data_IF_431231182577
#
_entry.id   IF_431231182577
#
_cell.length_a   1.000
_cell.length_b   1.000
_cell.length_c   1.000
_cell.angle_alpha   90.00
_cell.angle_beta   90.00
_cell.angle_gamma   90.00
#
_symmetry.space_group_name_H-M   'P 1'
#
loop_
_entity.id
_entity.type
_entity.pdbx_description
1 polymer ?
#
# COMPACT_ATOMS: atom_id res chain seq x y z
N UNK A 1 -18.43 -3.50 7.60
CA UNK A 1 -16.83 -3.34 6.64
C UNK A 1 -17.13 -2.43 5.22
N UNK A 2 -16.45 -1.51 4.91
CA UNK A 2 -16.02 -0.86 4.27
C UNK A 2 -14.82 -0.14 2.92
N UNK A 3 -14.77 -0.30 1.98
CA UNK A 3 -13.20 0.03 1.46
C UNK A 3 -13.52 1.51 1.23
N UNK A 4 -12.14 1.84 1.96
CA UNK A 4 -11.70 3.63 1.86
C UNK A 4 -11.08 4.28 0.81
N UNK A 5 -10.81 4.53 -0.45
CA UNK A 5 -10.34 5.13 -1.91
C UNK A 5 -9.41 5.59 -1.24
N UNK A 6 -8.22 6.20 -1.45
CA UNK A 6 -7.31 7.69 -1.23
C UNK A 6 -6.83 7.69 -2.77
N UNK A 7 -7.65 9.40 -2.91
CA UNK A 7 -7.01 9.61 -4.42
C UNK A 7 -7.16 10.89 -4.21
N UNK A 8 -6.17 11.25 -4.92
CA UNK A 8 -6.01 13.05 -5.04
C UNK A 8 -6.87 13.46 -6.13
N UNK A 9 -7.68 14.68 -5.60
CA UNK A 9 -8.43 14.99 -6.60
C UNK A 9 -8.44 15.47 -8.23
N UNK A 10 -6.79 15.98 -8.45
CA UNK A 10 -6.42 16.20 -10.12
C UNK A 10 -6.73 14.64 -10.50
N UNK A 11 -6.00 14.11 -9.90
CA UNK A 11 -6.63 12.21 -10.51
C UNK A 11 -7.74 11.75 -10.81
N UNK A 12 -8.31 12.10 -11.61
CA UNK A 12 -9.91 11.92 -11.70
C UNK A 12 -10.05 10.76 -12.99
N UNK A 13 -8.77 10.08 -13.92
CA UNK A 13 -8.49 9.03 -14.52
C UNK A 13 -8.32 7.91 -13.78
N UNK A 14 -7.85 8.29 -12.48
CA UNK A 14 -7.41 7.11 -12.28
C UNK A 14 -8.31 6.57 -11.17
N UNK A 15 -8.87 7.42 -10.34
CA UNK A 15 -10.53 7.69 -9.87
C UNK A 15 -11.25 6.77 -10.92
N UNK A 16 -11.68 7.13 -11.91
CA UNK A 16 -12.79 6.37 -12.91
C UNK A 16 -12.35 5.37 -12.86
N UNK A 17 -11.13 4.77 -13.20
CA UNK A 17 -10.53 3.18 -13.19
C UNK A 17 -11.10 2.53 -12.17
N UNK A 18 -10.58 2.91 -11.15
CA UNK A 18 -10.23 2.58 -9.76
C UNK A 18 -12.32 2.36 -9.50
N UNK A 19 -13.00 2.89 -9.60
CA UNK A 19 -14.64 3.12 -9.64
C UNK A 19 -15.32 2.06 -10.40
N UNK A 20 -14.93 1.70 -11.62
CA UNK A 20 -15.18 0.89 -12.71
C UNK A 20 -14.34 -0.73 -12.11
N UNK A 21 -13.48 -0.55 -11.69
CA UNK A 21 -12.75 -2.03 -10.91
C UNK A 21 -13.44 -2.35 -9.61
N UNK A 22 -14.39 -1.71 -8.69
CA UNK A 22 -14.91 -1.61 -7.64
C UNK A 22 -16.17 -1.97 -7.63
N UNK A 23 -16.94 -1.20 -8.90
CA UNK A 23 -18.49 -1.60 -9.20
C UNK A 23 -18.58 -2.81 -9.82
N UNK A 24 -17.35 -3.80 -10.15
CA UNK A 24 -17.63 -5.06 -10.58
C UNK A 24 -17.28 -6.28 -9.58
N UNK A 25 -17.40 -5.42 -8.29
CA UNK A 25 -17.69 -5.98 -7.27
C UNK A 25 -19.12 -5.32 -6.11
N UNK A 26 -19.72 -6.49 -5.60
CA UNK A 26 -20.40 -5.86 -4.88
C UNK A 26 -19.97 -5.44 -3.02
N UNK A 27 -19.48 -4.81 -3.51
CA UNK A 27 -18.47 -4.14 -2.13
C UNK A 27 -18.67 -2.66 -1.79
N UNK A 28 -18.99 -2.61 -0.35
CA UNK A 28 -18.98 -0.75 -0.02
C UNK A 28 -17.40 -0.19 -0.38
N UNK A 29 -18.17 1.16 -0.92
CA UNK A 29 -16.67 1.96 -0.80
C UNK A 29 -16.79 3.71 -0.79
N UNK A 30 -16.28 4.35 -0.35
CA UNK A 30 -15.84 5.62 -0.10
C UNK A 30 -14.46 6.08 -0.53
N UNK A 31 -14.51 7.72 -1.76
CA UNK A 31 -13.55 7.63 -1.91
C UNK A 31 -13.03 9.02 -0.92
N UNK A 32 -11.96 9.08 -0.18
CA UNK A 32 -11.20 9.64 0.60
C UNK A 32 -10.41 11.17 -0.12
N UNK A 33 -10.71 11.93 -0.40
CA UNK A 33 -10.02 12.80 -0.81
C UNK A 33 -8.32 13.06 -0.43
N UNK A 34 -7.65 12.62 -0.86
CA UNK A 34 -6.18 13.26 -0.58
C UNK A 34 -6.21 14.50 -0.28
N UNK A 35 -4.32 14.37 0.41
CA UNK A 35 -3.99 15.64 0.27
C UNK A 35 -2.60 15.83 -0.13
N UNK A 36 -2.32 16.90 -0.86
CA UNK A 36 -1.15 16.68 -2.25
C UNK A 36 -0.26 17.61 -1.41
N UNK A 37 1.33 17.25 -1.57
CA UNK A 37 2.60 17.60 -1.28
C UNK A 37 2.47 18.98 -1.25
N UNK A 38 1.84 19.93 -2.56
CA UNK A 38 1.21 20.96 -2.47
C UNK A 38 0.74 21.74 -1.73
N UNK A 39 -0.64 20.77 -0.86
CA UNK A 39 -1.41 21.64 0.34
C UNK A 39 -0.80 21.54 1.39
N UNK A 40 1.18 21.25 1.95
CA UNK A 40 1.46 20.88 2.66
C UNK A 40 1.99 22.22 3.20
N UNK A 41 1.75 23.11 4.55
CA UNK A 41 2.56 24.31 4.48
C UNK A 41 4.23 24.35 4.67
N UNK A 42 4.25 25.20 4.68
CA UNK A 42 5.50 25.92 4.41
C UNK A 42 6.17 25.70 6.11
N UNK A 43 7.57 24.95 6.14
CA UNK A 43 8.06 24.73 7.43
C UNK A 43 7.11 23.85 7.91
N UNK A 44 6.50 23.52 7.81
CA UNK A 44 5.81 22.16 8.32
C UNK A 44 6.31 20.77 8.51
N UNK A 45 7.03 20.93 7.45
CA UNK A 45 8.27 19.46 7.40
C UNK A 45 9.02 19.78 8.08
N UNK A 46 10.19 20.79 7.90
CA UNK A 46 11.06 21.28 8.82
C UNK A 46 11.13 21.23 10.31
N UNK A 47 9.74 21.63 10.63
CA UNK A 47 9.17 21.35 12.11
C UNK A 47 9.06 20.17 12.87
N UNK A 48 8.51 19.39 11.58
CA UNK A 48 8.49 17.44 12.20
C UNK A 48 10.07 17.10 12.10
N UNK A 49 10.94 17.56 10.67
CA UNK A 49 11.75 16.79 10.45
C UNK A 49 12.94 17.07 12.19
N UNK A 50 13.08 17.99 12.53
CA UNK A 50 13.72 19.08 13.32
C UNK A 50 13.47 18.30 14.91
N UNK A 51 11.81 17.79 14.88
CA UNK A 51 11.22 17.40 16.02
C UNK A 51 11.45 15.56 16.47
N UNK A 52 11.97 15.14 14.76
CA UNK A 52 12.19 13.65 14.96
C UNK A 52 13.54 13.69 15.20
N UNK A 53 14.37 12.36 16.38
CA UNK A 53 15.22 11.64 17.07
C UNK A 53 16.26 10.80 16.36
N UNK A 54 15.24 10.51 15.24
CA UNK A 54 15.85 9.21 14.09
C UNK A 54 16.34 10.17 12.63
N UNK A 55 16.73 11.46 12.82
CA UNK A 55 16.86 12.66 11.87
C UNK A 55 16.55 12.05 10.43
N UNK A 56 15.27 11.43 9.94
CA UNK A 56 14.27 11.38 8.95
C UNK A 56 14.37 12.38 8.19
N UNK A 57 14.81 12.98 7.06
CA UNK A 57 14.01 14.00 6.14
C UNK A 57 13.10 13.53 5.71
N UNK A 58 11.81 13.60 6.21
CA UNK A 58 10.38 13.37 5.54
C UNK A 58 10.20 14.23 4.40
N UNK A 59 9.64 13.94 3.22
CA UNK A 59 9.57 14.54 2.01
C UNK A 59 8.03 15.37 1.95
N UNK A 60 7.83 16.51 1.48
CA UNK A 60 6.67 16.74 1.84
C UNK A 60 5.55 15.60 1.33
N UNK A 61 5.72 15.14 -0.30
CA UNK A 61 5.21 13.66 -0.45
C UNK A 61 4.71 12.87 0.47
N UNK A 62 5.66 12.23 1.84
CA UNK A 62 5.98 11.43 2.46
C UNK A 62 4.47 11.84 3.95
N UNK A 63 4.92 13.05 4.16
CA UNK A 63 3.88 14.07 4.89
C UNK A 63 2.51 13.77 4.32
N UNK A 64 2.04 14.06 2.97
CA UNK A 64 0.99 13.93 2.55
C UNK A 64 0.36 12.93 2.19
N UNK A 65 1.40 11.85 2.03
CA UNK A 65 0.60 10.21 2.21
C UNK A 65 0.28 10.19 3.81
N UNK A 66 1.34 10.29 4.79
CA UNK A 66 0.93 9.81 5.85
C UNK A 66 -0.31 10.70 6.32
N UNK A 67 -0.78 11.74 5.75
CA UNK A 67 -1.62 12.76 6.26
C UNK A 67 -3.57 11.78 5.62
N UNK A 68 -2.93 11.92 4.48
CA UNK A 68 -3.99 11.27 3.71
C UNK A 68 -4.49 9.90 4.19
N UNK A 69 -3.61 9.44 4.45
CA UNK A 69 -3.86 7.84 5.63
C UNK A 69 -4.86 7.99 6.42
N UNK A 70 -4.52 9.17 7.51
CA UNK A 70 -4.68 9.01 8.78
C UNK A 70 -5.80 9.63 8.72
N UNK A 71 -6.67 10.40 7.66
CA UNK A 71 -7.52 10.56 7.01
C UNK A 71 -8.72 9.92 6.60
N UNK A 72 -8.50 8.64 5.84
CA UNK A 72 -9.05 7.73 5.90
C UNK A 72 -9.06 6.74 6.90
N UNK A 73 -8.42 6.56 7.73
CA UNK A 73 -8.42 5.94 9.35
C UNK A 73 -9.66 6.46 9.80
N UNK A 74 -9.02 7.77 10.44
CA UNK A 74 -10.25 8.42 10.78
C UNK A 74 -11.74 8.63 10.53
N UNK A 75 -12.28 8.59 9.07
CA UNK A 75 -13.16 8.39 8.49
C UNK A 75 -13.65 7.22 8.44
N UNK A 76 -13.23 5.80 8.96
CA UNK A 76 -13.40 4.62 9.15
C UNK A 76 -13.76 4.60 10.73
N UNK A 77 -13.60 5.36 11.51
CA UNK A 77 -13.64 5.64 12.95
C UNK A 77 -15.26 6.19 12.95
N UNK A 78 -15.19 7.07 12.18
CA UNK A 78 -16.46 8.00 11.93
C UNK A 78 -17.47 7.08 11.49
N UNK A 79 -17.45 6.66 10.25
CA UNK A 79 -18.44 5.45 10.09
C UNK A 79 -18.88 4.16 11.03
N UNK A 80 -18.33 4.20 12.09
CA UNK A 80 -17.89 3.13 12.86
C UNK A 80 -18.07 1.41 12.52
N UNK A 81 -17.12 1.33 11.55
CA UNK A 81 -16.53 0.27 11.02
C UNK A 81 -15.56 -0.50 11.78
N UNK A 82 -15.99 -1.67 11.93
CA UNK A 82 -15.09 -2.63 13.19
C UNK A 82 -13.81 -2.73 12.43
N UNK A 83 -13.79 -3.18 10.93
CA UNK A 83 -12.89 -3.50 9.84
C UNK A 83 -13.04 -2.66 8.74
N UNK A 84 -12.04 -2.13 8.48
CA UNK A 84 -11.99 -1.13 6.96
C UNK A 84 -10.85 -1.75 6.07
N UNK A 85 -11.05 -1.00 5.18
CA UNK A 85 -9.81 -1.46 4.18
C UNK A 85 -9.04 -0.22 3.48
N UNK A 86 -8.25 0.45 3.23
CA UNK A 86 -7.62 1.33 2.81
C UNK A 86 -6.76 0.86 1.98
N UNK A 87 -7.38 1.32 0.22
CA UNK A 87 -6.81 1.14 -0.90
C UNK A 87 -6.17 3.02 -1.37
N UNK A 88 -5.27 2.79 -2.21
CA UNK A 88 -4.74 3.75 -3.14
C UNK A 88 -5.13 3.71 -4.22
N UNK A 89 -5.59 4.53 -5.73
CA UNK A 89 -6.11 4.96 -6.54
C UNK A 89 -5.15 3.83 -7.82
N UNK A 90 -4.55 3.75 -7.10
CA UNK A 90 -3.12 3.17 -8.38
C UNK A 90 -3.00 1.94 -8.35
N UNK A 91 -3.88 0.94 -7.78
CA UNK A 91 -3.84 -0.27 -7.99
C UNK A 91 -5.05 -1.22 -8.41
N UNK A 92 -4.51 -2.41 -8.52
CA UNK A 92 -5.18 -3.20 -9.38
C UNK A 92 -5.61 -4.58 -8.65
N UNK A 93 -6.90 -5.03 -8.79
CA UNK A 93 -7.39 -6.54 -7.81
C UNK A 93 -7.29 -7.65 -9.36
N UNK A 94 -6.74 -8.74 -8.26
CA UNK A 94 -6.83 -10.13 -8.29
C UNK A 94 -9.03 -10.74 -8.95
N UNK A 95 -8.71 -11.75 -9.78
CA UNK A 95 -10.13 -12.31 -9.82
C UNK A 95 -10.94 -12.91 -8.02
N UNK A 96 -9.72 -12.79 -7.14
CA UNK A 96 -9.71 -13.07 -6.12
C UNK A 96 -10.05 -12.41 -4.94
N UNK A 97 -9.90 -11.15 -5.03
CA UNK A 97 -10.01 -9.85 -4.28
C UNK A 97 -11.27 -9.69 -3.28
N UNK A 98 -12.08 -10.09 -4.65
CA UNK A 98 -13.53 -9.86 -3.63
C UNK A 98 -14.00 -10.68 -2.69
N UNK A 99 -13.45 -12.34 -3.18
CA UNK A 99 -13.83 -13.16 -1.75
C UNK A 99 -13.09 -13.07 -0.46
N UNK A 100 -11.72 -12.22 -1.00
CA UNK A 100 -10.69 -12.59 0.26
C UNK A 100 -11.30 -11.22 0.90
N UNK A 101 -11.37 -9.98 0.63
CA UNK A 101 -12.17 -9.04 1.21
C UNK A 101 -13.35 -9.47 2.10
N UNK A 102 -14.50 -10.25 1.34
CA UNK A 102 -15.40 -10.53 2.20
C UNK A 102 -15.13 -12.01 3.23
N UNK A 103 -13.69 -12.13 3.51
CA UNK A 103 -13.88 -13.76 4.49
C UNK A 103 -12.72 -12.89 5.68
N UNK A 104 -12.59 -11.51 5.57
CA UNK A 104 -11.55 -10.94 6.62
C UNK A 104 -12.75 -9.90 8.02
N UNK A 105 -12.55 -10.26 9.05
CA UNK A 105 -13.07 -9.87 9.83
C UNK A 105 -12.67 -9.65 11.01
N UNK A 106 -12.45 -8.79 12.08
CA UNK A 106 -12.09 -8.44 13.52
C UNK A 106 -11.60 -9.90 14.16
N UNK A 107 -12.34 -10.99 14.18
CA UNK A 107 -11.74 -12.01 14.41
C UNK A 107 -10.28 -12.68 13.87
N UNK A 108 -10.21 -12.70 12.65
CA UNK A 108 -9.04 -13.04 12.37
C UNK A 108 -8.27 -12.35 11.23
N UNK A 109 -8.29 -11.23 11.84
CA UNK A 109 -7.07 -10.17 12.04
C UNK A 109 -6.41 -9.86 13.42
N UNK A 110 -4.87 -10.07 13.23
CA UNK A 110 -4.02 -9.82 14.35
C UNK A 110 -4.37 -8.25 14.32
N UNK A 111 -3.30 -7.80 16.02
CA UNK A 111 -3.48 -6.41 16.23
C UNK A 111 -2.47 -5.89 15.41
N UNK A 112 -3.05 -4.96 14.58
CA UNK A 112 -2.03 -4.41 13.49
C UNK A 112 -2.67 -4.65 12.03
N UNK A 113 -2.05 -4.30 10.89
CA UNK A 113 -2.71 -4.21 9.47
C UNK A 113 -2.39 -5.13 8.95
N UNK A 114 -3.20 -6.11 8.12
CA UNK A 114 -3.31 -7.20 6.78
C UNK A 114 -2.91 -6.70 6.17
N UNK A 115 -1.61 -6.59 5.58
CA UNK A 115 -0.95 -6.19 3.92
C UNK A 115 -1.60 -7.19 2.77
N UNK A 116 -2.75 -6.79 2.21
CA UNK A 116 -3.30 -7.05 0.96
C UNK A 116 -2.49 -6.34 -0.34
N UNK A 117 -0.90 -5.64 -0.20
CA UNK A 117 -0.23 -5.45 -1.17
C UNK A 117 1.12 -4.62 0.12
N UNK A 118 2.31 -5.77 -0.82
CA UNK A 118 3.24 -5.17 -0.36
C UNK A 118 4.62 -4.86 -1.41
N UNK A 119 5.80 -4.31 -0.86
CA UNK A 119 6.73 -4.38 -1.72
C UNK A 119 8.08 -4.89 -0.69
N UNK A 120 8.67 -5.91 -1.51
CA UNK A 120 9.83 -6.65 -0.41
C UNK A 120 11.39 -5.79 -1.25
N UNK A 121 12.23 -5.46 -0.85
CA UNK A 121 13.15 -4.67 -1.63
C UNK A 121 14.65 -6.00 -1.30
N UNK A 122 14.50 -6.65 0.32
CA UNK A 122 15.48 -7.52 0.75
C UNK A 122 14.83 -8.65 1.18
N UNK A 123 15.35 -9.55 1.29
CA UNK A 123 15.09 -10.85 1.76
C UNK A 123 14.36 -10.78 3.43
N UNK A 124 12.86 -11.03 3.42
CA UNK A 124 12.04 -11.35 4.86
C UNK A 124 11.37 -12.16 5.27
N UNK A 125 11.84 -12.56 6.31
CA UNK A 125 11.32 -14.23 6.85
C UNK A 125 10.22 -13.63 7.20
N UNK A 126 9.03 -14.51 7.06
CA UNK A 126 7.65 -14.63 7.63
C UNK A 126 7.04 -15.98 7.73
N UNK A 127 6.39 -16.60 8.69
CA UNK A 127 5.89 -17.59 9.52
C UNK A 127 4.34 -17.41 9.05
N UNK A 128 3.98 -18.61 8.49
CA UNK A 128 2.55 -19.01 8.25
C UNK A 128 1.32 -19.37 9.50
N UNK A 129 0.62 -18.53 9.44
CA UNK A 129 -0.32 -18.86 10.50
C UNK A 129 -1.32 -20.23 9.83
N UNK A 130 -2.36 -20.70 10.80
CA UNK A 130 -3.31 -21.68 10.41
C UNK A 130 -4.48 -21.11 9.45
N UNK A 131 -4.51 -19.76 10.04
CA UNK A 131 -5.30 -19.12 8.66
C UNK A 131 -5.50 -19.07 7.74
N UNK A 132 -6.55 -19.26 6.46
CA UNK A 132 -6.53 -19.28 4.85
C UNK A 132 -7.90 -18.09 4.38
N UNK A 133 -7.21 -17.11 4.05
CA UNK A 133 -8.46 -16.67 3.49
C UNK A 133 -8.67 -17.50 2.35
N UNK A 134 -9.95 -16.92 1.27
CA UNK A 134 -10.08 -17.61 0.45
C UNK A 134 -8.71 -17.68 -1.07
N UNK A 135 -7.97 -18.50 -0.55
CA UNK A 135 -6.92 -18.95 -1.48
C UNK A 135 -5.75 -18.56 -1.15
N UNK A 136 -5.42 -17.58 -0.14
CA UNK A 136 -4.57 -16.75 0.19
C UNK A 136 -3.71 -17.13 1.61
N UNK A 137 -2.61 -17.52 2.25
CA UNK A 137 -2.84 -17.67 3.37
C UNK A 137 -2.07 -16.44 3.92
N UNK A 138 -2.41 -16.62 5.21
CA UNK A 138 -1.65 -15.78 6.31
C UNK A 138 -0.54 -15.31 6.69
N UNK A 139 0.34 -14.74 6.94
CA UNK A 139 1.80 -14.68 7.22
C UNK A 139 1.78 -13.96 8.12
N UNK A 140 2.98 -14.30 9.41
CA UNK A 140 2.95 -13.07 10.15
C UNK A 140 4.41 -12.67 9.66
N UNK A 141 4.72 -11.76 9.95
CA UNK A 141 6.09 -10.94 9.39
C UNK A 141 6.88 -10.82 10.52
N UNK A 142 8.22 -11.54 10.54
CA UNK A 142 9.36 -11.79 11.28
C UNK A 142 9.98 -10.57 11.50
N UNK A 143 10.44 -10.20 10.03
CA UNK A 143 11.17 -9.28 9.77
C UNK A 143 10.44 -7.69 9.28
N UNK A 144 10.71 -6.68 9.89
CA UNK A 144 9.62 -6.13 9.63
C UNK A 144 10.37 -4.73 8.68
N UNK A 145 11.39 -4.36 8.36
CA UNK A 145 12.54 -3.64 8.33
C UNK A 145 12.28 -3.42 7.42
N UNK A 146 12.05 -4.66 6.34
CA UNK A 146 12.14 -4.71 4.85
C UNK A 146 10.98 -4.61 4.03
N UNK A 147 9.47 -4.42 4.80
CA UNK A 147 8.32 -4.30 4.34
C UNK A 147 8.22 -2.64 4.14
N UNK A 148 7.42 -2.79 3.04
CA UNK A 148 7.41 -1.17 2.11
C UNK A 148 5.80 -1.14 1.47
N UNK A 149 5.15 0.25 1.65
CA UNK A 149 3.90 0.62 1.42
C UNK A 149 2.57 0.16 1.86
N UNK A 150 1.84 1.29 1.71
CA UNK A 150 0.20 1.44 1.88
C UNK A 150 -0.72 1.07 1.17
N UNK A 151 0.02 0.75 -0.11
CA UNK A 151 -0.84 0.84 -1.00
C UNK A 151 -2.51 -0.06 -0.92
N UNK A 152 -2.67 -1.29 -0.20
CA UNK A 152 -4.07 -2.01 0.60
C UNK A 152 -3.45 -2.70 1.12
N UNK A 153 -4.44 -2.02 2.65
CA UNK A 153 -4.31 -3.04 3.91
C UNK A 153 -6.05 -3.08 4.54
N UNK A 154 -5.91 -4.10 4.96
CA UNK A 154 -7.30 -4.32 6.05
C UNK A 154 -6.65 -4.15 7.44
N UNK A 155 -7.75 -3.51 8.25
CA UNK A 155 -6.99 -3.06 9.73
C UNK A 155 -8.47 -2.97 10.79
N UNK A 156 -8.18 -3.12 11.82
CA UNK A 156 -9.24 -3.24 12.79
C UNK A 156 -9.63 -1.76 13.18
N UNK A 157 -10.51 -1.53 14.06
CA UNK A 157 -11.06 -0.05 14.42
C UNK A 157 -10.06 0.65 15.42
N UNK A 158 -9.35 -0.28 16.64
CA UNK A 158 -8.49 -0.26 17.25
C UNK A 158 -6.91 0.43 16.74
N UNK A 159 -6.83 -0.72 16.38
CA UNK A 159 -5.59 0.14 15.33
C UNK A 159 -4.94 1.01 14.32
N UNK A 160 -6.43 1.24 13.97
CA UNK A 160 -7.00 2.71 12.74
C UNK A 160 -6.99 3.90 13.88
N UNK A 161 -7.45 3.36 15.21
CA UNK A 161 -7.44 4.89 16.02
C UNK A 161 -6.13 5.62 16.29
N UNK A 162 -5.42 4.56 16.90
CA UNK A 162 -3.88 4.81 17.53
C UNK A 162 -3.02 5.02 16.00
N UNK A 163 -2.82 4.35 14.76
CA UNK A 163 -2.18 4.30 13.80
C UNK A 163 -2.53 6.08 12.95
N UNK A 164 -3.99 6.52 13.50
CA UNK A 164 -4.21 7.36 12.52
C UNK A 164 -3.95 9.05 13.45
N UNK A 165 -3.58 8.61 14.44
CA UNK A 165 -2.90 9.34 15.25
C UNK A 165 -1.26 9.85 15.13
N UNK A 166 -0.53 8.73 14.81
CA UNK A 166 0.41 8.45 14.64
C UNK A 166 1.03 9.32 12.85
N UNK A 167 0.28 8.86 12.09
CA UNK A 167 -0.20 8.93 10.69
C UNK A 167 -0.28 10.44 10.65
N UNK A 168 -1.02 11.19 11.48
CA UNK A 168 -1.52 12.87 11.55
C UNK A 168 0.00 13.29 12.08
N UNK A 169 0.24 12.66 13.80
CA UNK A 169 1.80 13.40 13.92
C UNK A 169 2.76 13.73 13.22
N UNK A 170 2.79 13.01 12.03
CA UNK A 170 3.57 12.43 11.15
C UNK A 170 5.46 12.54 11.63
N UNK A 171 5.32 12.03 13.00
CA UNK A 171 6.44 11.51 13.08
C UNK A 171 7.28 10.72 11.84
N UNK A 172 6.85 9.83 11.32
CA UNK A 172 7.26 8.68 10.37
C UNK A 172 6.62 8.99 9.20
N UNK A 173 7.30 8.33 7.99
CA UNK A 173 6.46 7.85 6.97
C UNK A 173 4.79 7.09 6.82
N UNK A 174 4.22 6.91 6.01
CA UNK A 174 2.40 5.99 6.00
C UNK A 174 3.02 4.32 6.21
N UNK A 175 4.35 4.30 5.76
CA UNK A 175 4.80 3.04 5.93
C UNK A 175 5.68 2.63 6.14
N UNK A 176 6.46 3.03 7.70
CA UNK A 176 7.15 2.86 8.64
C UNK A 176 6.54 2.10 9.45
N UNK A 177 6.60 0.73 8.96
CA UNK A 177 5.95 -0.49 10.02
C UNK A 177 6.70 -0.25 11.51
N UNK A 178 8.26 -0.79 11.05
CA UNK A 178 8.52 -0.68 12.09
C UNK A 178 8.77 0.38 13.44
N UNK A 179 8.63 1.63 12.79
CA UNK A 179 8.30 2.84 14.12
C UNK A 179 7.44 2.74 14.65
N UNK A 180 5.96 2.09 14.24
CA UNK A 180 4.58 1.83 14.39
C UNK A 180 4.91 0.96 15.50
N UNK A 181 5.48 -0.26 15.53
CA UNK A 181 5.52 -1.45 16.68
C UNK A 181 6.40 -1.06 17.57
N UNK A 182 7.48 -0.62 17.22
CA UNK A 182 8.68 0.33 18.22
C UNK A 182 8.01 0.87 19.14
N UNK A 183 6.83 2.07 18.88
CA UNK A 183 6.24 3.03 20.16
C UNK A 183 4.91 2.38 20.13
N UNK A 184 4.84 0.81 19.97
CA UNK A 184 3.52 0.35 20.55
C UNK A 184 2.47 0.55 20.33
N UNK A 185 2.13 1.23 18.92
CA UNK A 185 0.79 1.83 18.15
C UNK A 185 0.14 0.42 17.83
N UNK A 186 0.95 -0.45 16.86
CA UNK A 186 0.58 -1.85 17.01
C UNK A 186 1.37 -2.94 17.33
N UNK A 187 0.93 -4.40 17.24
CA UNK A 187 1.96 -5.18 17.94
C UNK A 187 2.45 -5.61 16.48
N UNK A 188 2.04 -6.10 15.78
CA UNK A 188 2.67 -6.28 14.05
C UNK A 188 2.23 -6.49 12.73
N UNK A 189 2.66 -6.55 11.97
CA UNK A 189 1.52 -6.31 10.20
C UNK A 189 1.45 -7.77 9.92
N UNK A 190 0.62 -8.36 9.23
CA UNK A 190 0.47 -9.64 8.53
C UNK A 190 0.52 -9.34 6.89
N UNK A 191 0.67 -10.88 6.45
CA UNK A 191 0.46 -10.56 4.99
C UNK A 191 -0.73 -11.56 4.53
N UNK A 192 -1.39 -11.16 3.66
CA UNK A 192 -2.39 -11.95 2.95
C UNK A 192 -1.96 -12.33 1.31
N UNK A 193 -1.40 -13.60 1.58
CA UNK A 193 -0.33 -14.16 0.22
C UNK A 193 -0.56 -15.28 -0.09
N UNK A 194 -1.14 -15.71 -1.79
CA UNK A 194 -0.33 -14.27 -2.52
C UNK A 194 -1.42 -12.99 -2.70
N UNK A 195 -0.95 -12.09 -2.98
CA UNK A 195 -1.16 -10.85 -2.85
C UNK A 195 -2.80 -10.48 -3.55
N UNK A 196 -3.88 -10.26 -3.37
CA UNK A 196 -5.00 -9.81 -4.20
C UNK A 196 -5.35 -8.54 -4.74
N UNK A 197 -4.32 -7.85 -4.27
CA UNK A 197 -3.83 -6.46 -4.96
C UNK A 197 -2.88 -6.35 -5.36
N UNK A 198 -2.00 -5.73 -6.66
CA UNK A 198 -1.29 -5.05 -7.17
C UNK A 198 -1.44 -3.75 -7.33
N UNK A 199 0.27 -2.95 -6.88
CA UNK A 199 0.45 -2.06 -7.83
C UNK A 199 0.60 -1.25 -9.07
N UNK A 200 -0.77 -0.79 -9.93
CA UNK A 200 -0.40 -0.34 -11.08
C UNK A 200 0.16 0.68 -11.22
N UNK A 201 1.59 0.79 -11.39
CA UNK A 201 2.76 1.81 -11.74
C UNK A 201 2.17 2.29 -13.22
N UNK A 202 1.62 3.46 -12.60
CA UNK A 202 0.49 4.63 -13.84
C UNK A 202 2.01 5.49 -13.75
N UNK A 203 3.38 5.87 -13.74
CA UNK A 203 3.48 6.96 -13.22
C UNK A 203 3.08 7.79 -11.94
N UNK A 204 3.49 7.72 -10.92
CA UNK A 204 2.86 8.23 -9.91
C UNK A 204 3.06 9.82 -10.17
N UNK A 205 1.57 10.51 -9.91
CA UNK A 205 1.41 11.79 -10.15
C UNK A 205 2.11 12.94 -9.37
N UNK A 206 2.62 12.39 -7.77
CA UNK A 206 3.78 13.07 -7.05
C UNK A 206 4.60 13.58 -7.50
N UNK A 207 5.15 12.79 -8.34
CA UNK A 207 6.32 13.58 -8.88
C UNK A 207 7.00 13.81 -10.21
N UNK A 208 5.58 14.35 -10.74
CA UNK A 208 5.73 14.96 -11.97
C UNK A 208 6.04 16.54 -12.30
N UNK A 209 6.76 16.88 -11.41
CA UNK A 209 7.19 18.73 -11.59
C UNK A 209 8.91 18.03 -11.71
N UNK A 210 8.87 17.80 -12.91
CA UNK A 210 10.48 17.96 -12.86
C UNK A 210 10.91 17.95 -14.35
N UNK A 211 11.59 18.67 -14.92
CA UNK A 211 11.57 19.24 -16.43
C UNK A 211 11.29 18.66 -17.45
N UNK A 212 10.83 19.40 -18.89
CA UNK A 212 10.94 18.99 -20.19
C UNK A 212 12.11 18.83 -20.69
N UNK A 213 12.90 17.77 -20.96
CA UNK A 213 14.13 17.44 -21.46
C UNK A 213 14.32 15.71 -21.61
N UNK A 214 14.93 15.46 -22.36
CA UNK A 214 14.92 14.25 -22.88
C UNK A 214 13.45 13.11 -23.67
N UNK A 215 13.05 13.04 -24.63
CA UNK A 215 12.46 12.56 -25.73
C UNK A 215 13.31 11.47 -26.07
N UNK A 216 14.41 11.85 -26.43
CA UNK A 216 15.66 10.94 -26.54
C UNK A 216 16.52 9.89 -25.96
N UNK A 217 16.24 9.50 -24.72
CA UNK A 217 16.56 8.16 -24.34
C UNK A 217 15.81 7.12 -24.25
N UNK A 218 16.16 6.07 -23.77
CA UNK A 218 15.39 4.87 -23.52
C UNK A 218 14.33 5.16 -22.89
N UNK A 219 14.61 6.11 -21.65
CA UNK A 219 13.51 6.56 -20.65
C UNK A 219 12.93 7.29 -21.06
N UNK A 220 13.01 8.29 -22.17
CA UNK A 220 12.14 9.12 -22.87
C UNK A 220 11.43 7.95 -24.25
N UNK A 221 11.28 7.01 -24.43
CA UNK A 221 10.41 6.28 -25.06
C UNK A 221 9.90 5.19 -24.58
N UNK A 222 10.22 5.04 -23.75
CA UNK A 222 9.58 4.35 -22.12
C UNK A 222 8.27 5.45 -22.01
N UNK A 223 8.85 6.43 -21.44
CA UNK A 223 7.44 7.51 -21.26
C UNK A 223 6.63 7.52 -21.86
N UNK A 224 7.30 7.73 -23.26
CA UNK A 224 6.44 7.88 -24.41
C UNK A 224 5.34 6.90 -24.82
N UNK A 225 5.69 5.29 -24.77
CA UNK A 225 4.72 4.36 -25.56
C UNK A 225 3.68 4.33 -23.86
N UNK A 226 3.85 4.64 -22.35
CA UNK A 226 3.36 4.98 -21.33
C UNK A 226 2.54 5.60 -21.49
N UNK A 227 2.71 7.04 -21.91
CA UNK A 227 1.89 8.11 -22.14
C UNK A 227 0.86 7.83 -22.96
N UNK A 228 1.26 7.04 -24.26
CA UNK A 228 0.29 7.25 -25.32
C UNK A 228 -0.06 5.40 -25.64
N UNK A 229 -0.32 4.91 -24.49
CA UNK A 229 -0.20 3.57 -24.31
C UNK A 229 -0.21 2.64 -25.88
N UNK A 230 1.23 2.72 -26.10
CA UNK A 230 1.04 2.23 -27.58
C UNK A 230 1.14 1.07 -27.42
N UNK A 231 0.24 -0.03 -28.45
CA UNK A 231 0.31 -1.15 -28.61
C UNK A 231 1.20 -1.77 -29.32
N UNK A 232 1.65 -2.99 -29.30
CA UNK A 232 2.04 -3.98 -28.25
C UNK A 232 2.57 -3.39 -26.74
N UNK A 233 3.48 -2.34 -27.16
CA UNK A 233 4.20 -2.11 -26.14
C UNK A 233 4.10 -1.88 -24.60
N UNK A 234 3.29 -1.05 -24.87
CA UNK A 234 2.87 -0.92 -23.05
C UNK A 234 2.29 -2.19 -22.94
N UNK A 235 1.88 -3.44 -23.18
CA UNK A 235 1.34 -4.34 -22.73
C UNK A 235 2.62 -4.97 -22.41
N UNK A 236 3.04 -5.38 -23.24
CA UNK A 236 4.76 -6.19 -22.71
C UNK A 236 5.20 -5.29 -21.42
N UNK A 237 5.36 -4.06 -21.37
CA UNK A 237 5.84 -3.29 -20.54
C UNK A 237 5.19 -3.68 -19.20
N UNK A 238 4.06 -3.47 -19.03
CA UNK A 238 3.13 -4.10 -18.13
C UNK A 238 3.37 -5.72 -17.63
N UNK A 239 3.43 -6.54 -18.49
CA UNK A 239 3.85 -7.87 -18.11
C UNK A 239 5.82 -8.12 -17.45
N UNK A 240 6.13 -7.28 -18.01
CA UNK A 240 7.60 -7.36 -17.30
C UNK A 240 7.72 -7.09 -16.51
N UNK A 241 6.91 -5.82 -15.85
CA UNK A 241 6.51 -5.11 -14.84
C UNK A 241 5.73 -6.08 -13.45
N UNK A 242 5.29 -6.45 -13.99
CA UNK A 242 4.35 -7.82 -13.19
C UNK A 242 5.63 -9.12 -12.45
N UNK A 243 5.75 -9.36 -13.78
CA UNK A 243 7.33 -10.67 -13.69
C UNK A 243 7.99 -9.91 -12.54
N UNK A 244 8.41 -8.74 -12.72
CA UNK A 244 9.16 -8.21 -11.91
C UNK A 244 9.21 -7.95 -9.96
N UNK A 245 7.84 -7.60 -10.39
CA UNK A 245 7.16 -7.78 -8.74
C UNK A 245 7.17 -8.93 -8.26
N UNK A 246 6.65 -9.90 -8.68
CA UNK A 246 6.36 -11.34 -8.47
C UNK A 246 7.67 -11.64 -8.34
N UNK A 247 8.41 -11.86 -9.12
CA UNK A 247 10.12 -11.85 -9.33
C UNK A 247 10.63 -11.63 -7.90
N UNK A 248 10.13 -10.48 -7.36
CA UNK A 248 11.13 -9.42 -6.28
C UNK A 248 10.39 -10.49 -5.03
N UNK A 249 9.03 -10.74 -4.96
CA UNK A 249 8.64 -11.53 -3.68
C UNK A 249 8.78 -13.14 -3.80
N UNK A 250 9.18 -13.61 -4.85
CA UNK A 250 9.77 -14.73 -4.84
C UNK A 250 10.93 -15.01 -4.07
N UNK A 251 11.88 -14.12 -4.16
CA UNK A 251 13.11 -14.15 -3.94
C UNK A 251 13.01 -13.46 -2.76
N UNK A 252 12.70 -12.29 -2.08
CA UNK A 252 12.78 -12.02 -1.16
C UNK A 252 11.81 -12.80 0.30
N UNK A 253 10.53 -13.09 -0.05
CA UNK A 253 9.61 -13.53 0.74
C UNK A 253 10.52 -15.36 1.11
N UNK A 254 11.17 -15.53 2.36
CA UNK A 254 11.03 -16.99 3.31
C UNK A 254 10.39 -17.85 4.07
N UNK A 255 9.89 -18.55 3.94
CA UNK A 255 8.88 -18.91 4.63
C UNK A 255 9.52 -19.74 5.80
N UNK A 256 9.46 -19.67 6.81
CA UNK A 256 9.94 -20.79 8.43
C UNK A 256 9.06 -21.69 8.15
N UNK A 257 9.13 -22.81 7.32
CA UNK A 257 8.79 -24.12 8.04
C UNK A 257 9.09 -24.78 8.23
N UNK A 258 10.46 -25.45 8.83
CA UNK A 258 11.82 -26.32 9.31
C UNK A 258 12.45 -26.45 8.53
N UNK A 259 12.02 -26.05 6.90
CA UNK A 259 13.56 -25.15 6.51
C UNK A 259 12.96 -24.29 5.96
N UNK A 260 14.22 -23.24 5.92
CA UNK A 260 14.17 -21.75 5.02
C UNK A 260 13.63 -22.00 3.24
N UNK A 261 12.74 -21.90 2.90
CA UNK A 261 12.47 -21.73 1.34
C UNK A 261 11.95 -20.43 1.00
N UNK A 262 11.99 -20.33 -0.36
CA UNK A 262 11.27 -19.43 -1.00
C UNK A 262 9.70 -19.41 -1.10
N UNK A 263 9.16 -18.81 -0.89
CA UNK A 263 7.57 -18.48 -0.89
C UNK A 263 7.12 -19.72 -2.70
N UNK A 264 7.03 -19.06 -3.67
CA UNK A 264 7.02 -19.89 -4.76
C UNK A 264 7.33 -21.50 -4.56
N UNK A 265 8.60 -21.98 -3.83
CA UNK A 265 8.62 -23.57 -3.66
C UNK A 265 8.24 -24.16 -2.91
N UNK A 266 6.92 -23.72 -2.10
CA UNK A 266 5.33 -23.83 -1.67
C UNK A 266 4.73 -24.39 -2.44
N UNK A 267 4.66 -24.38 -3.58
CA UNK A 267 3.44 -24.59 -4.72
C UNK A 267 3.29 -26.06 -4.46
#
# INVERSE_FOLDING_TARGET
MKIYVINLPCSSRRLRKMKQRLSSFDLKYEVIQAISAADIEPGIVEKINNSDPRGGALKPGEVACARSHSKALRKMLDDEEEVGIIIEDDVVFDSKFCKIVKSISASNLENGPLLLCALFFRPTKITKSDYIYEGSYHYLVDQIENVWGTMAYAIKRMDAERMSVEMFSTRCRADDWEHYINEGIIDNITLCFPFPVRHEELNSDIAKFSKFSNILSISGFSKFIHKYRIFPFFQISIIKRQARAEKRHSNNLIVKNGEQRKIYQLK
#
